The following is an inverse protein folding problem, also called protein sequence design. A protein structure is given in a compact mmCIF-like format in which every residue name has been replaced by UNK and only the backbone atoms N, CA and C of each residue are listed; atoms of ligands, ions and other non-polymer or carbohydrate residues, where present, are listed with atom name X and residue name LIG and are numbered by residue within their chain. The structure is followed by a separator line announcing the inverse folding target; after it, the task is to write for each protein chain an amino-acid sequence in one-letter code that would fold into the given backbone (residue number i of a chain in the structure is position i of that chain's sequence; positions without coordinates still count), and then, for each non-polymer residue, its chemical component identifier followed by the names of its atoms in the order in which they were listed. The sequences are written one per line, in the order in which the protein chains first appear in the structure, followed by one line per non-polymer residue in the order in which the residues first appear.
data_IF_301624834053
#
_entry.id   IF_301624834053
#
_cell.length_a   1.000
_cell.length_b   1.000
_cell.length_c   1.000
_cell.angle_alpha   90.00
_cell.angle_beta   90.00
_cell.angle_gamma   90.00
#
_symmetry.space_group_name_H-M   'P 1'
#
loop_
_entity.id
_entity.type
_entity.pdbx_description
1 polymer ?
#
# COMPACT_ATOMS: atom_id res chain seq x y z
N UNK A 1 -49.33 25.41 -45.72
CA UNK A 1 -48.45 26.27 -46.58
C UNK A 1 -47.82 26.70 -45.37
N UNK A 2 -46.40 26.38 -45.81
CA UNK A 2 -44.78 27.00 -45.37
C UNK A 2 -45.09 27.10 -43.45
N UNK A 3 -43.86 26.27 -43.09
CA UNK A 3 -42.87 26.42 -42.44
C UNK A 3 -41.95 27.78 -42.20
N UNK A 4 -41.62 27.95 -40.79
CA UNK A 4 -40.29 28.45 -40.46
C UNK A 4 -40.04 28.02 -39.12
N UNK A 5 -38.72 27.50 -39.01
CA UNK A 5 -38.14 27.28 -37.53
C UNK A 5 -37.67 28.36 -36.79
N UNK A 6 -37.46 28.58 -35.59
CA UNK A 6 -35.99 28.70 -34.68
C UNK A 6 -35.66 28.02 -33.71
N UNK A 7 -34.72 27.69 -32.76
CA UNK A 7 -34.18 27.01 -32.14
C UNK A 7 -33.99 28.28 -30.39
N UNK A 8 -34.30 27.34 -30.21
CA UNK A 8 -33.65 27.67 -28.53
C UNK A 8 -32.96 26.42 -28.06
N UNK A 9 -31.96 25.99 -28.02
CA UNK A 9 -31.37 24.99 -26.51
C UNK A 9 -31.10 25.57 -25.24
N UNK A 10 -31.51 24.83 -24.17
CA UNK A 10 -30.62 24.95 -22.75
C UNK A 10 -30.86 23.99 -21.87
N UNK A 11 -30.02 23.03 -21.94
CA UNK A 11 -30.06 22.47 -19.95
C UNK A 11 -30.62 21.46 -19.10
N UNK A 12 -30.28 19.90 -19.83
CA UNK A 12 -30.44 18.86 -19.00
C UNK A 12 -29.40 19.23 -17.74
N UNK A 13 -29.91 19.31 -16.47
CA UNK A 13 -28.64 19.37 -15.24
C UNK A 13 -29.31 17.82 -14.79
N UNK A 14 -28.17 16.83 -14.53
CA UNK A 14 -28.63 15.75 -13.98
C UNK A 14 -28.12 16.03 -12.37
N UNK A 15 -29.15 15.59 -11.57
CA UNK A 15 -29.41 15.45 -10.06
C UNK A 15 -28.40 15.00 -9.38
N UNK A 16 -26.80 15.31 -8.53
CA UNK A 16 -26.21 14.83 -8.25
C UNK A 16 -26.58 14.64 -6.97
N UNK A 17 -27.00 13.22 -6.69
CA UNK A 17 -27.32 12.57 -5.16
C UNK A 17 -26.48 12.19 -4.34
N UNK A 18 -26.38 13.91 -3.43
CA UNK A 18 -25.07 13.48 -2.23
C UNK A 18 -26.36 13.35 -0.85
N UNK A 19 -26.65 12.14 -0.07
CA UNK A 19 -26.75 12.32 1.20
C UNK A 19 -27.62 10.47 1.64
N UNK A 20 -26.35 9.82 2.19
CA UNK A 20 -26.82 8.33 2.96
C UNK A 20 -26.59 9.12 4.35
N UNK A 21 -27.91 8.55 5.11
CA UNK A 21 -28.75 8.98 6.10
C UNK A 21 -27.42 7.84 7.17
N UNK A 22 -26.61 8.96 8.48
CA UNK A 22 -26.35 8.13 9.42
C UNK A 22 -26.95 7.51 10.68
N UNK A 23 -27.15 6.09 10.15
CA UNK A 23 -28.36 6.09 11.55
C UNK A 23 -27.94 5.90 13.08
N UNK A 24 -28.77 6.56 13.55
CA UNK A 24 -28.64 7.05 15.29
C UNK A 24 -29.10 5.42 15.91
N UNK A 25 -27.99 4.98 16.30
CA UNK A 25 -28.44 4.12 17.90
C UNK A 25 -28.42 4.21 18.96
N UNK A 26 -29.42 4.26 19.83
CA UNK A 26 -29.51 4.40 20.99
C UNK A 26 -28.28 3.40 22.38
N UNK A 27 -27.86 4.56 22.85
CA UNK A 27 -27.41 3.69 23.94
C UNK A 27 -28.02 3.53 25.11
N UNK A 28 -28.56 2.13 25.74
CA UNK A 28 -28.74 2.18 26.75
C UNK A 28 -27.84 2.34 27.86
N UNK A 29 -27.48 3.63 28.50
CA UNK A 29 -26.69 3.60 29.86
C UNK A 29 -26.83 2.36 31.24
N UNK A 30 -25.77 1.65 31.35
CA UNK A 30 -25.52 1.46 32.59
C UNK A 30 -24.50 0.21 33.06
N UNK A 31 -23.39 -0.37 32.08
CA UNK A 31 -22.45 -0.79 32.39
C UNK A 31 -21.05 0.06 33.26
N UNK A 32 -21.10 0.14 34.53
CA UNK A 32 -19.85 0.89 35.09
C UNK A 32 -18.57 0.23 34.91
N UNK A 33 -17.54 0.92 34.20
CA UNK A 33 -16.34 0.22 33.80
C UNK A 33 -15.40 1.56 34.48
N UNK A 34 -14.93 1.67 35.77
CA UNK A 34 -14.07 2.83 36.23
C UNK A 34 -12.40 2.26 35.87
N UNK A 35 -11.96 3.50 35.67
CA UNK A 35 -10.58 3.28 35.43
C UNK A 35 -9.99 3.97 33.65
N UNK A 36 -9.89 4.72 33.45
CA UNK A 36 -8.59 4.65 32.29
C UNK A 36 -8.89 4.57 30.70
N UNK A 37 -10.24 4.65 30.59
CA UNK A 37 -10.81 5.06 29.10
C UNK A 37 -10.56 5.53 28.26
N UNK A 38 -10.12 6.78 28.98
CA UNK A 38 -10.35 8.05 27.55
C UNK A 38 -9.21 7.94 26.40
N UNK A 39 -7.66 7.46 27.04
CA UNK A 39 -6.76 7.45 26.09
C UNK A 39 -6.98 6.00 25.38
N UNK A 40 -7.92 5.37 25.28
CA UNK A 40 -8.41 4.41 24.69
C UNK A 40 -9.23 4.22 23.75
N UNK A 41 -10.37 5.32 23.59
CA UNK A 41 -11.71 5.97 23.05
C UNK A 41 -10.75 6.57 21.81
N UNK A 42 -9.95 6.90 22.12
CA UNK A 42 -9.11 7.46 20.42
C UNK A 42 -8.90 6.80 19.27
N UNK A 43 -8.28 5.91 19.94
CA UNK A 43 -7.23 4.20 19.35
C UNK A 43 -9.12 3.19 18.67
N UNK A 44 -9.87 3.64 19.81
CA UNK A 44 -10.71 2.43 19.45
C UNK A 44 -11.59 3.24 18.00
N UNK A 45 -11.86 4.92 18.27
CA UNK A 45 -12.91 5.32 16.98
C UNK A 45 -12.14 5.33 15.40
N UNK A 46 -11.27 4.68 15.17
CA UNK A 46 -10.53 4.43 13.96
C UNK A 46 -10.09 3.36 13.39
N UNK A 47 -10.57 1.96 14.83
CA UNK A 47 -10.31 1.27 14.05
C UNK A 47 -11.00 0.67 12.83
N UNK A 48 -10.88 0.15 11.33
CA UNK A 48 -11.44 -0.60 10.73
C UNK A 48 -12.22 -1.67 11.42
N UNK A 49 -12.93 -1.99 11.26
CA UNK A 49 -13.37 -3.53 11.75
C UNK A 49 -13.00 -4.50 10.90
N UNK A 50 -12.71 -5.64 11.48
CA UNK A 50 -11.99 -6.93 10.80
C UNK A 50 -12.96 -7.63 9.94
N UNK A 51 -13.97 -7.54 9.85
CA UNK A 51 -15.32 -7.53 9.11
C UNK A 51 -14.78 -7.17 8.02
N UNK A 52 -14.72 -5.38 8.30
CA UNK A 52 -14.62 -4.95 6.60
C UNK A 52 -13.49 -4.78 5.91
N UNK A 53 -12.36 -5.09 7.06
CA UNK A 53 -11.04 -5.37 6.10
C UNK A 53 -11.36 -7.12 5.13
N UNK A 54 -11.72 -7.88 6.00
CA UNK A 54 -12.35 -9.22 4.71
C UNK A 54 -13.43 -9.03 3.87
N UNK A 55 -14.03 -8.00 3.77
CA UNK A 55 -15.05 -7.54 2.79
C UNK A 55 -14.14 -7.06 1.90
N UNK A 56 -13.03 -5.88 1.86
CA UNK A 56 -12.19 -5.35 1.42
C UNK A 56 -11.32 -6.46 0.73
N UNK A 57 -11.13 -7.17 1.11
CA UNK A 57 -9.80 -8.27 0.83
C UNK A 57 -10.23 -9.27 -0.07
N UNK A 58 -11.84 -10.06 -0.15
CA UNK A 58 -12.83 -10.50 -1.19
C UNK A 58 -12.66 -9.58 -2.41
N UNK A 59 -13.32 -8.37 -2.16
CA UNK A 59 -13.42 -7.45 -3.44
C UNK A 59 -12.04 -7.21 -4.08
N UNK A 60 -10.62 -7.67 -3.09
CA UNK A 60 -9.85 -7.07 -3.90
C UNK A 60 -9.04 -9.02 -4.69
N UNK A 61 -9.66 -9.51 -4.22
CA UNK A 61 -9.10 -10.80 -4.90
C UNK A 61 -9.79 -11.13 -6.40
N UNK A 62 -11.19 -10.72 -6.26
CA UNK A 62 -12.31 -10.67 -7.30
C UNK A 62 -11.40 -10.07 -8.69
N UNK A 63 -11.10 -8.36 -8.10
CA UNK A 63 -10.26 -7.39 -8.95
C UNK A 63 -9.08 -8.66 -9.60
N UNK A 64 -8.44 -8.91 -8.66
CA UNK A 64 -7.02 -9.46 -8.86
C UNK A 64 -7.49 -10.43 -9.98
N UNK A 65 -8.61 -11.22 -9.89
CA UNK A 65 -8.35 -12.56 -10.32
C UNK A 65 -8.93 -12.62 -11.72
N UNK A 66 -9.60 -11.41 -12.11
CA UNK A 66 -10.87 -11.18 -13.20
C UNK A 66 -10.03 -10.60 -14.59
N UNK A 67 -10.60 -11.04 -15.60
CA UNK A 67 -10.01 -9.95 -16.67
C UNK A 67 -9.78 -8.93 -17.07
N UNK A 68 -9.23 -8.21 -17.79
CA UNK A 68 -8.96 -6.35 -17.60
C UNK A 68 -10.49 -5.82 -18.15
N UNK A 69 -11.66 -6.67 -18.81
CA UNK A 69 -12.90 -5.76 -19.08
C UNK A 69 -12.99 -6.55 -17.96
N UNK A 70 -13.79 -7.19 -17.26
CA UNK A 70 -14.62 -7.92 -15.97
C UNK A 70 -13.97 -6.79 -15.14
N UNK A 71 -12.47 -6.73 -14.76
CA UNK A 71 -11.93 -5.80 -13.75
C UNK A 71 -12.80 -3.89 -13.72
N UNK A 72 -12.57 -4.10 -15.31
CA UNK A 72 -13.36 -2.76 -15.47
C UNK A 72 -14.55 -2.57 -14.96
N UNK A 73 -15.89 -3.46 -14.92
CA UNK A 73 -16.74 -3.63 -14.72
C UNK A 73 -17.17 -3.40 -13.52
N UNK A 74 -16.22 -4.58 -12.30
CA UNK A 74 -16.14 -4.16 -11.11
C UNK A 74 -16.17 -3.10 -9.89
N UNK A 75 -15.31 -2.07 -11.39
CA UNK A 75 -14.77 -1.14 -11.39
C UNK A 75 -15.78 -0.08 -11.37
N UNK A 76 -17.07 -0.28 -11.84
CA UNK A 76 -17.76 0.72 -11.99
C UNK A 76 -17.56 1.30 -13.57
N UNK A 77 -17.37 0.88 -14.39
CA UNK A 77 -16.66 1.06 -15.86
C UNK A 77 -15.67 2.09 -15.57
N UNK A 78 -15.34 2.26 -14.47
CA UNK A 78 -13.31 3.26 -14.81
C UNK A 78 -12.36 2.15 -15.15
N UNK A 79 -11.56 3.19 -15.69
CA UNK A 79 -10.50 2.23 -16.35
C UNK A 79 -9.81 1.87 -14.67
N UNK A 80 -8.87 0.92 -14.50
CA UNK A 80 -8.23 -0.12 -13.78
C UNK A 80 -6.96 0.04 -13.44
N UNK A 81 -6.62 -0.05 -15.36
CA UNK A 81 -5.21 -0.17 -16.02
C UNK A 81 -4.46 1.14 -15.59
N UNK A 82 -3.33 1.21 -14.73
CA UNK A 82 -2.08 2.35 -14.86
C UNK A 82 -1.76 2.83 -15.92
N UNK A 83 -2.21 4.10 -16.50
CA UNK A 83 -1.48 4.70 -17.76
C UNK A 83 0.08 5.26 -17.39
N UNK A 84 0.80 4.57 -16.29
CA UNK A 84 2.17 5.03 -15.99
C UNK A 84 2.90 4.98 -17.30
N UNK A 85 3.45 6.13 -17.81
CA UNK A 85 4.25 6.23 -19.00
C UNK A 85 5.58 5.63 -18.73
N UNK A 86 6.20 5.37 -20.29
CA UNK A 86 7.27 4.75 -19.72
C UNK A 86 8.59 5.86 -19.52
N UNK A 87 8.50 7.10 -19.62
CA UNK A 87 9.21 7.89 -18.98
C UNK A 87 9.03 8.78 -17.79
N UNK A 88 7.79 8.29 -17.33
CA UNK A 88 7.51 8.42 -15.90
C UNK A 88 8.47 7.38 -14.95
N UNK A 89 9.16 6.09 -15.65
CA UNK A 89 10.20 5.20 -15.36
C UNK A 89 11.44 5.16 -15.16
N UNK A 90 11.73 6.48 -15.95
CA UNK A 90 13.36 7.06 -16.18
C UNK A 90 13.93 7.49 -14.91
N UNK A 91 14.94 7.02 -14.39
CA UNK A 91 15.92 7.59 -13.30
C UNK A 91 16.45 8.50 -14.21
N UNK A 92 16.46 10.08 -13.43
CA UNK A 92 17.00 10.91 -13.75
C UNK A 92 18.37 10.82 -13.00
N UNK A 93 19.60 10.92 -14.17
CA UNK A 93 21.19 10.53 -13.92
C UNK A 93 21.42 12.19 -13.47
N UNK A 94 21.30 13.24 -13.67
CA UNK A 94 21.11 14.67 -12.93
C UNK A 94 21.03 14.91 -11.56
N UNK A 95 22.23 15.13 -10.94
CA UNK A 95 22.81 14.93 -9.53
C UNK A 95 21.79 16.77 -9.33
N UNK A 96 21.43 17.31 -10.01
CA UNK A 96 20.60 18.38 -9.51
C UNK A 96 19.15 18.87 -9.08
N UNK A 97 18.28 18.13 -9.99
CA UNK A 97 17.27 18.58 -10.18
C UNK A 97 16.31 18.04 -8.44
N UNK A 98 16.15 19.48 -8.28
CA UNK A 98 14.55 18.99 -6.71
C UNK A 98 13.39 19.25 -7.26
N UNK A 99 12.88 17.32 -7.78
CA UNK A 99 12.60 17.45 -8.81
C UNK A 99 12.05 16.22 -7.81
N UNK A 100 10.21 15.54 -8.44
CA UNK A 100 10.11 14.49 -7.96
C UNK A 100 10.82 13.26 -9.03
N UNK A 101 11.33 12.19 -8.73
CA UNK A 101 11.51 11.19 -9.92
C UNK A 101 11.85 9.51 -8.93
N UNK A 102 12.86 8.99 -10.06
CA UNK A 102 13.52 7.86 -9.52
C UNK A 102 14.87 7.64 -9.49
N UNK A 103 15.32 6.92 -8.76
CA UNK A 103 17.01 7.14 -7.94
C UNK A 103 17.10 5.26 -7.85
N UNK A 104 18.01 4.89 -8.04
CA UNK A 104 18.55 3.64 -7.75
C UNK A 104 19.78 4.53 -6.70
N UNK A 105 19.41 3.95 -5.09
CA UNK A 105 20.16 4.18 -4.11
C UNK A 105 21.35 3.77 -4.34
N UNK A 106 22.67 4.24 -4.81
CA UNK A 106 23.67 4.03 -4.49
C UNK A 106 23.34 3.95 -2.78
N UNK A 107 23.47 3.14 -2.05
CA UNK A 107 23.71 3.53 0.02
C UNK A 107 25.07 4.24 0.36
N UNK A 108 24.72 5.23 0.86
CA UNK A 108 25.91 6.01 0.86
C UNK A 108 26.86 4.89 2.04
N UNK A 109 28.13 4.98 2.04
CA UNK A 109 28.72 3.85 3.08
C UNK A 109 28.74 4.21 4.44
N UNK A 110 27.95 3.42 4.86
CA UNK A 110 27.13 2.73 6.22
C UNK A 110 25.95 3.06 6.59
N UNK A 111 25.17 3.15 5.41
CA UNK A 111 23.65 3.40 5.40
C UNK A 111 23.21 1.88 4.70
N UNK A 112 22.02 0.95 5.33
CA UNK A 112 21.59 0.02 4.87
C UNK A 112 20.05 0.28 5.16
N UNK A 113 19.47 -0.34 4.02
CA UNK A 113 17.91 -0.33 3.78
C UNK A 113 17.12 -1.00 5.08
N UNK A 114 15.99 -0.40 5.16
CA UNK A 114 15.38 -0.77 6.56
C UNK A 114 14.63 -2.45 6.49
N UNK A 115 14.79 -2.91 5.84
CA UNK A 115 14.63 -4.64 5.48
C UNK A 115 15.82 -5.25 6.00
N UNK A 116 17.04 -4.56 5.99
CA UNK A 116 18.23 -5.34 6.47
C UNK A 116 18.18 -5.70 7.75
N UNK A 117 17.33 -4.32 9.11
CA UNK A 117 16.98 -4.89 9.94
C UNK A 117 15.86 -5.62 10.24
N UNK A 118 14.80 -5.64 9.68
CA UNK A 118 14.17 -6.70 9.48
C UNK A 118 14.15 -8.14 8.91
N UNK A 119 15.72 -8.63 9.16
CA UNK A 119 16.10 -9.61 8.67
C UNK A 119 15.68 -10.63 7.77
N UNK A 120 15.17 -9.60 6.67
CA UNK A 120 15.34 -9.84 5.19
C UNK A 120 16.21 -10.86 5.11
N UNK A 121 17.82 -10.01 4.72
CA UNK A 121 18.59 -10.85 4.48
C UNK A 121 18.70 -12.42 4.72
N UNK A 122 19.05 -12.44 5.82
CA UNK A 122 19.07 -13.93 6.48
C UNK A 122 17.71 -14.64 6.29
N UNK A 123 16.73 -14.12 5.55
CA UNK A 123 15.38 -14.91 5.43
C UNK A 123 14.83 -15.37 4.07
N UNK A 124 15.54 -14.39 3.14
CA UNK A 124 15.18 -14.02 2.06
C UNK A 124 14.98 -15.35 0.73
N UNK A 125 16.55 -16.12 0.95
CA UNK A 125 16.74 -16.97 0.36
C UNK A 125 15.78 -18.23 1.44
N UNK A 126 15.57 -18.41 2.52
CA UNK A 126 14.74 -19.61 2.98
C UNK A 126 13.15 -19.34 2.10
N UNK A 127 12.57 -18.12 2.08
CA UNK A 127 11.32 -17.50 1.66
C UNK A 127 11.20 -18.03 0.53
N UNK A 128 12.04 -17.75 -0.45
CA UNK A 128 11.59 -17.62 -1.90
C UNK A 128 12.53 -18.34 -2.90
N UNK A 129 13.51 -18.84 -2.26
CA UNK A 129 14.60 -19.39 -2.93
C UNK A 129 15.62 -18.44 -3.53
N UNK A 130 15.46 -17.47 -3.31
CA UNK A 130 16.32 -15.93 -4.48
C UNK A 130 17.84 -15.43 -3.30
N UNK A 131 18.90 -15.70 -4.37
CA UNK A 131 19.77 -14.93 -3.54
C UNK A 131 19.63 -13.49 -3.20
N UNK A 132 19.54 -12.74 -1.76
CA UNK A 132 19.79 -11.67 -1.40
C UNK A 132 20.79 -10.79 -2.17
N UNK A 133 21.74 -10.89 -2.39
CA UNK A 133 22.63 -10.21 -3.46
C UNK A 133 22.54 -9.74 -4.50
N UNK A 134 21.56 -10.38 -5.01
CA UNK A 134 21.17 -10.06 -6.74
C UNK A 134 20.20 -8.70 -6.33
N UNK A 135 19.50 -8.52 -5.27
CA UNK A 135 18.48 -7.34 -4.70
C UNK A 135 18.90 -5.90 -4.89
N UNK A 136 18.22 -5.38 -5.89
CA UNK A 136 18.59 -4.08 -6.46
C UNK A 136 17.85 -3.16 -5.60
N UNK A 137 18.22 -1.89 -4.45
CA UNK A 137 16.86 -1.13 -3.64
C UNK A 137 16.95 -0.21 -4.69
N UNK A 138 15.38 0.20 -5.15
CA UNK A 138 14.79 1.27 -5.81
C UNK A 138 13.82 2.76 -4.78
N UNK A 139 14.34 3.35 -4.80
CA UNK A 139 13.31 4.30 -4.32
C UNK A 139 12.64 5.63 -5.29
N UNK A 140 11.84 6.16 -5.02
CA UNK A 140 10.71 7.03 -5.87
C UNK A 140 10.77 8.12 -4.63
N UNK A 141 11.25 9.27 -5.14
CA UNK A 141 11.00 10.44 -4.56
C UNK A 141 9.66 11.58 -4.77
N UNK A 142 8.79 11.43 -3.79
CA UNK A 142 7.69 12.74 -4.44
C UNK A 142 8.40 13.75 -3.72
N UNK A 143 8.74 15.02 -4.65
CA UNK A 143 9.14 16.38 -4.15
C UNK A 143 9.41 16.59 -2.47
N UNK A 144 10.85 16.41 -2.66
CA UNK A 144 11.25 16.00 -1.25
C UNK A 144 12.16 17.77 -0.86
N UNK A 145 13.16 18.34 -1.42
CA UNK A 145 13.43 19.64 -1.44
C UNK A 145 12.77 20.61 -2.25
N UNK A 146 12.45 21.82 -1.64
CA UNK A 146 11.89 23.06 -2.45
C UNK A 146 13.21 24.26 -2.10
N UNK A 147 13.90 24.64 -2.97
CA UNK A 147 14.67 26.21 -2.83
C UNK A 147 13.77 27.15 -3.18
N UNK A 148 13.48 28.23 -2.14
CA UNK A 148 13.53 29.12 -2.94
C UNK A 148 14.47 30.17 -3.77
N UNK A 149 15.33 30.64 -4.79
CA UNK A 149 15.79 31.63 -4.87
C UNK A 149 17.56 31.04 -4.09
N UNK A 150 17.33 29.36 -4.18
CA UNK A 150 18.88 29.32 -3.42
C UNK A 150 18.44 28.50 -1.78
N UNK A 151 17.90 29.39 -1.06
CA UNK A 151 17.74 29.32 0.22
C UNK A 151 16.54 27.67 0.40
N UNK A 152 17.21 26.86 1.11
CA UNK A 152 16.16 25.80 1.95
C UNK A 152 14.84 26.25 2.57
N UNK A 153 13.40 25.75 1.94
CA UNK A 153 12.39 26.11 2.84
C UNK A 153 12.13 25.03 3.64
N UNK A 154 12.90 25.26 4.92
CA UNK A 154 12.11 24.42 6.05
C UNK A 154 10.90 24.44 6.27
N UNK A 155 9.50 23.80 6.35
CA UNK A 155 8.60 23.81 6.46
C UNK A 155 7.74 22.89 8.01
N UNK A 156 7.45 23.61 8.95
CA UNK A 156 7.27 23.95 10.09
C UNK A 156 6.15 22.40 10.22
N UNK A 157 6.20 21.55 10.93
CA UNK A 157 5.10 20.45 11.29
C UNK A 157 3.96 20.71 12.11
N UNK A 158 4.33 21.84 13.05
CA UNK A 158 3.17 22.21 14.01
C UNK A 158 1.67 22.56 13.12
N UNK A 159 0.74 22.14 13.59
CA UNK A 159 -0.71 22.49 12.76
C UNK A 159 -1.10 23.87 12.93
N UNK A 160 -0.31 24.66 13.48
CA UNK A 160 -0.76 25.98 14.38
C UNK A 160 -0.34 27.17 13.81
N UNK A 161 0.61 27.47 12.19
CA UNK A 161 1.25 27.93 11.57
C UNK A 161 0.79 27.72 9.89
N UNK A 162 -0.40 28.00 9.30
CA UNK A 162 -1.06 28.31 8.14
C UNK A 162 -2.05 29.34 8.89
N UNK A 163 -1.22 31.16 8.44
CA UNK A 163 -2.21 31.81 8.59
C UNK A 163 -2.64 31.84 7.17
N UNK A 164 -4.00 32.81 7.32
CA UNK A 164 -4.71 33.19 5.90
C UNK A 164 -4.27 33.59 4.95
N UNK A 165 -3.33 34.73 5.01
CA UNK A 165 -2.73 35.50 4.14
C UNK A 165 -1.39 34.57 3.02
N UNK A 166 -1.01 33.51 3.51
CA UNK A 166 0.15 33.30 2.80
C UNK A 166 -0.06 32.57 1.43
N UNK A 167 0.35 33.73 0.66
CA UNK A 167 0.34 33.33 -0.77
C UNK A 167 1.46 31.62 -1.31
N UNK A 168 0.47 30.66 -1.80
CA UNK A 168 1.05 29.21 -1.85
C UNK A 168 1.44 29.09 -2.97
N UNK A 169 2.68 29.85 -3.23
CA UNK A 169 3.95 29.87 -4.59
C UNK A 169 5.07 28.93 -3.87
N UNK A 170 5.15 27.71 -3.83
CA UNK A 170 5.89 26.56 -3.35
C UNK A 170 4.88 25.37 -3.62
N UNK A 171 6.28 24.74 -4.79
CA UNK A 171 5.72 22.89 -4.43
C UNK A 171 5.59 22.46 -3.32
N UNK A 172 4.48 21.72 -3.19
CA UNK A 172 4.29 21.28 -2.16
C UNK A 172 5.30 20.48 -1.41
N UNK A 173 6.13 20.07 -0.35
CA UNK A 173 6.98 19.02 -0.62
C UNK A 173 6.60 17.90 0.61
N UNK A 174 6.53 16.88 -0.38
CA UNK A 174 5.73 15.95 0.64
C UNK A 174 6.68 15.25 1.40
N UNK A 175 7.91 15.30 1.11
CA UNK A 175 9.10 14.12 1.66
C UNK A 175 8.35 12.75 1.74
N UNK A 176 7.49 12.19 0.88
CA UNK A 176 6.67 10.98 0.23
C UNK A 176 7.96 10.56 -0.48
N UNK A 177 8.25 9.02 0.18
CA UNK A 177 8.95 7.98 -0.30
C UNK A 177 8.57 6.66 -1.02
N UNK A 178 8.99 6.37 -1.97
CA UNK A 178 8.22 4.54 -1.99
C UNK A 178 9.89 3.66 -2.39
N UNK A 179 10.63 3.58 -1.13
CA UNK A 179 11.98 2.89 -0.98
C UNK A 179 11.56 1.16 -1.40
N UNK A 180 12.36 0.44 -2.28
CA UNK A 180 11.71 -0.89 -2.01
C UNK A 180 12.91 -1.73 -2.73
N UNK A 181 13.42 -2.75 -2.37
CA UNK A 181 14.33 -3.83 -2.62
C UNK A 181 13.26 -4.92 -3.60
N UNK A 182 14.15 -4.87 -5.16
CA UNK A 182 13.53 -5.59 -6.21
C UNK A 182 14.40 -6.78 -6.10
N UNK A 183 14.01 -8.25 -6.75
CA UNK A 183 15.05 -8.90 -7.00
C UNK A 183 14.30 -10.08 -8.30
N UNK A 184 14.86 -9.17 -9.80
CA UNK A 184 14.13 -9.57 -10.77
C UNK A 184 14.44 -10.92 -11.21
N UNK A 185 15.55 -11.64 -10.71
CA UNK A 185 15.84 -12.69 -11.23
C UNK A 185 14.99 -13.84 -9.83
N UNK A 186 14.64 -13.60 -8.93
CA UNK A 186 13.71 -14.03 -8.14
C UNK A 186 11.68 -14.00 -8.06
N UNK A 187 11.77 -13.00 -8.78
CA UNK A 187 10.27 -12.56 -8.73
C UNK A 187 10.14 -12.08 -7.27
N UNK A 188 10.83 -11.23 -6.96
CA UNK A 188 10.23 -10.76 -5.19
C UNK A 188 10.66 -9.32 -5.48
N UNK A 189 9.65 -8.57 -4.46
CA UNK A 189 9.50 -7.23 -4.54
C UNK A 189 9.18 -6.99 -2.89
N UNK A 190 10.24 -6.54 -2.54
CA UNK A 190 10.21 -5.93 -0.57
C UNK A 190 9.94 -4.81 -0.24
N UNK A 191 8.87 -4.51 -0.47
CA UNK A 191 8.32 -3.44 0.20
C UNK A 191 8.97 -2.91 1.62
N UNK A 192 9.90 -1.38 1.58
CA UNK A 192 10.53 -1.45 2.55
C UNK A 192 10.16 0.03 3.47
N UNK A 193 10.37 1.02 3.17
CA UNK A 193 9.95 2.33 3.25
C UNK A 193 8.78 2.86 2.49
N UNK A 194 7.75 3.35 2.94
CA UNK A 194 6.59 3.50 1.50
C UNK A 194 5.81 4.69 2.33
N UNK A 195 6.40 5.55 2.50
CA UNK A 195 4.83 6.91 2.58
C UNK A 195 4.74 7.77 1.83
N UNK A 196 3.40 7.59 1.26
CA UNK A 196 2.38 8.05 0.19
C UNK A 196 2.03 9.68 0.51
N UNK A 197 2.20 10.09 -0.74
CA UNK A 197 2.03 12.12 -0.35
C UNK A 197 0.70 12.29 0.33
N UNK A 198 -0.59 11.75 0.25
CA UNK A 198 -1.61 11.59 0.95
C UNK A 198 -1.26 11.13 2.66
N UNK A 199 -0.64 10.43 2.94
CA UNK A 199 0.00 10.11 4.22
C UNK A 199 1.49 11.27 5.06
N UNK A 200 1.52 12.01 3.85
CA UNK A 200 2.58 12.79 4.16
C UNK A 200 2.38 14.36 4.81
N UNK A 201 1.24 14.92 4.36
CA UNK A 201 0.49 16.21 3.83
C UNK A 201 -0.78 15.98 4.62
N UNK A 202 -1.52 15.01 4.88
CA UNK A 202 -2.97 15.53 5.10
C UNK A 202 -3.74 15.43 4.29
N UNK A 203 -4.38 16.61 4.86
CA UNK A 203 -6.28 16.51 4.11
C UNK A 203 -5.80 17.91 3.25
N UNK A 204 -4.55 18.55 2.85
CA UNK A 204 -4.11 19.20 1.83
C UNK A 204 -5.21 19.43 0.17
N UNK A 205 -5.58 20.08 -0.18
CA UNK A 205 -6.27 20.23 -1.48
C UNK A 205 -5.48 19.66 -2.86
N UNK A 206 -6.32 19.08 -3.07
CA UNK A 206 -5.51 18.57 -4.38
C UNK A 206 -4.81 19.70 -5.57
N UNK A 207 -3.74 19.99 -5.62
CA UNK A 207 -2.91 20.42 -6.72
C UNK A 207 -2.10 19.19 -7.08
N UNK A 208 -0.83 18.56 -8.25
CA UNK A 208 -0.76 17.84 -8.60
C UNK A 208 0.34 17.91 -7.52
N UNK A 209 0.72 17.03 -6.14
CA UNK A 209 1.29 16.98 -5.19
C UNK A 209 2.35 16.16 -5.61
N UNK A 210 2.23 14.94 -6.55
CA UNK A 210 3.16 14.16 -7.41
C UNK A 210 2.28 13.57 -8.50
N UNK A 211 3.34 12.87 -8.92
CA UNK A 211 2.50 12.10 -10.54
C UNK A 211 2.51 10.51 -10.03
N UNK A 212 3.21 9.99 -8.99
CA UNK A 212 2.87 8.82 -8.67
C UNK A 212 2.62 8.98 -7.22
N UNK A 213 1.08 9.00 -6.80
CA UNK A 213 0.12 8.96 -5.50
C UNK A 213 0.55 7.75 -5.32
N UNK A 214 0.48 6.60 -5.56
CA UNK A 214 0.63 5.09 -5.00
C UNK A 214 1.44 4.43 -4.66
N UNK A 215 1.61 3.20 -4.14
CA UNK A 215 3.03 2.58 -4.03
C UNK A 215 2.64 1.34 -5.37
N UNK A 216 1.52 1.08 -5.55
CA UNK A 216 1.33 -0.24 -6.43
C UNK A 216 1.93 0.21 -7.80
N UNK A 217 2.03 1.96 -8.04
CA UNK A 217 2.16 2.36 -9.21
C UNK A 217 3.93 2.79 -9.39
N UNK A 218 4.32 3.02 -8.05
CA UNK A 218 5.81 2.81 -7.45
C UNK A 218 6.88 1.64 -7.93
N UNK A 219 5.98 0.50 -7.25
CA UNK A 219 6.19 -0.59 -6.93
C UNK A 219 6.30 -1.31 -8.40
N UNK A 220 5.36 -1.11 -9.37
CA UNK A 220 5.63 -1.69 -11.13
C UNK A 220 6.64 -1.24 -12.31
N UNK A 221 7.20 0.33 -11.12
CA UNK A 221 7.98 1.00 -12.40
C UNK A 221 9.31 0.56 -11.88
N UNK A 222 9.81 0.05 -10.70
CA UNK A 222 10.81 -0.27 -9.78
C UNK A 222 11.07 -2.21 -10.26
N UNK A 223 9.59 -2.59 -10.47
CA UNK A 223 9.18 -4.32 -10.65
C UNK A 223 10.27 -4.49 -11.97
N UNK A 224 9.44 -3.49 -13.31
CA UNK A 224 9.87 -3.90 -14.43
C UNK A 224 11.58 -3.39 -14.87
N UNK A 225 11.86 -2.15 -13.88
CA UNK A 225 13.22 -1.83 -14.36
C UNK A 225 14.09 -2.89 -13.70
N UNK A 226 13.52 -3.79 -12.47
CA UNK A 226 14.96 -5.07 -11.74
C UNK A 226 14.80 -5.91 -12.70
N UNK A 227 13.72 -6.33 -13.41
CA UNK A 227 12.89 -7.43 -14.06
C UNK A 227 13.84 -7.37 -15.31
N UNK A 228 13.70 -6.19 -16.04
CA UNK A 228 14.06 -6.05 -17.30
C UNK A 228 16.39 -6.12 -16.81
N UNK A 229 16.45 -5.42 -15.60
CA UNK A 229 18.22 -5.76 -15.64
C UNK A 229 18.77 -6.72 -15.57
N UNK A 230 17.81 -7.99 -15.40
CA UNK A 230 17.72 -9.24 -14.55
C UNK A 230 17.79 -10.14 -15.52
N UNK A 231 17.01 -9.76 -17.13
CA UNK A 231 16.98 -10.64 -18.71
C UNK A 231 15.73 -11.50 -18.23
N UNK A 232 15.25 -10.92 -16.49
CA UNK A 232 13.91 -11.80 -15.88
C UNK A 232 12.58 -11.22 -16.65
N UNK A 233 11.40 -11.98 -17.06
CA UNK A 233 10.37 -11.80 -17.76
C UNK A 233 9.29 -11.08 -16.40
N UNK A 234 8.97 -9.72 -16.93
CA UNK A 234 8.47 -8.86 -16.15
C UNK A 234 6.94 -9.66 -15.20
N UNK A 235 6.29 -10.57 -16.22
CA UNK A 235 5.41 -11.18 -16.00
C UNK A 235 5.56 -12.62 -14.35
N UNK A 236 7.50 -12.44 -14.14
CA UNK A 236 7.91 -13.62 -13.28
C UNK A 236 7.54 -13.63 -12.07
N UNK A 237 6.86 -12.04 -11.28
CA UNK A 237 6.47 -11.93 -10.23
C UNK A 237 5.62 -13.10 -9.47
N UNK A 238 6.55 -13.16 -8.14
CA UNK A 238 6.06 -14.41 -7.15
C UNK A 238 5.72 -13.58 -6.19
N UNK A 239 6.32 -13.00 -5.67
CA UNK A 239 6.20 -12.69 -3.77
C UNK A 239 6.09 -11.11 -4.28
N UNK A 240 5.84 -10.72 -2.82
CA UNK A 240 5.77 -9.13 -2.43
C UNK A 240 5.60 -9.51 -1.35
N UNK A 241 6.70 -8.92 -0.14
CA UNK A 241 6.97 -8.91 1.16
C UNK A 241 6.91 -7.37 1.72
N UNK A 242 6.24 -7.47 2.51
CA UNK A 242 6.06 -5.85 3.10
C UNK A 242 6.78 -5.76 4.68
N UNK A 243 8.15 -5.67 4.48
CA UNK A 243 8.89 -5.23 5.30
C UNK A 243 8.61 -4.33 6.37
N UNK A 244 9.18 -4.76 7.94
CA UNK A 244 8.69 -3.67 8.89
C UNK A 244 7.44 -2.95 9.19
N UNK A 245 6.30 -3.32 9.08
CA UNK A 245 4.90 -2.40 8.96
C UNK A 245 5.06 -2.11 10.33
N UNK A 246 4.83 -0.39 10.33
CA UNK A 246 4.65 0.57 10.89
C UNK A 246 2.95 1.37 11.13
N UNK A 247 2.87 0.47 10.02
CA UNK A 247 1.01 1.04 9.81
C UNK A 247 -0.05 0.11 11.16
N UNK A 248 -0.48 1.09 12.13
CA UNK A 248 -1.17 0.44 12.91
C UNK A 248 -2.61 -0.30 12.74
N UNK A 249 -2.91 0.21 11.41
CA UNK A 249 -4.36 -0.35 10.87
C UNK A 249 -3.45 -2.09 10.52
N UNK A 250 -3.08 -2.04 9.60
CA UNK A 250 -2.10 -3.22 8.87
C UNK A 250 -2.13 -4.33 10.59
N UNK A 251 -1.14 -3.55 11.55
CA UNK A 251 -0.72 -4.19 12.67
C UNK A 251 -1.83 -4.85 13.27
N UNK A 252 -2.80 -4.05 13.37
CA UNK A 252 -4.10 -4.14 14.48
C UNK A 252 -5.12 -5.56 13.52
N UNK A 253 -4.74 -5.33 12.34
CA UNK A 253 -5.56 -6.53 11.46
C UNK A 253 -4.73 -8.07 11.74
N UNK A 254 -3.43 -7.66 11.65
CA UNK A 254 -2.11 -8.77 12.31
C UNK A 254 -2.68 -9.64 13.19
N UNK A 255 -2.79 -8.64 14.70
CA UNK A 255 -3.07 -8.82 15.75
C UNK A 255 -4.22 -10.07 16.09
N UNK A 256 -5.31 -9.30 15.40
CA UNK A 256 -6.66 -9.70 15.34
C UNK A 256 -6.95 -11.29 14.52
N UNK A 257 -6.52 -11.16 13.24
CA UNK A 257 -6.16 -12.87 12.53
C UNK A 257 -5.36 -13.54 13.39
N UNK A 258 -3.86 -12.82 13.98
CA UNK A 258 -3.63 -14.48 14.76
C UNK A 258 -3.82 -14.78 16.43
N UNK A 259 -4.72 -13.61 16.95
CA UNK A 259 -5.46 -14.15 18.06
C UNK A 259 -6.94 -14.91 17.21
N UNK A 260 -7.37 -15.38 16.54
CA UNK A 260 -8.55 -16.01 16.00
C UNK A 260 -7.92 -17.31 15.74
N UNK A 261 -6.91 -17.29 15.04
CA UNK A 261 -6.20 -18.91 14.93
C UNK A 261 -5.22 -19.38 16.16
N UNK A 262 -5.49 -18.86 17.43
CA UNK A 262 -5.40 -19.18 18.59
C UNK A 262 -3.96 -18.50 19.30
N UNK A 263 -3.42 -17.99 18.34
CA UNK A 263 -1.97 -17.12 19.07
C UNK A 263 -2.18 -16.42 20.21
N UNK A 264 -1.10 -16.49 21.27
CA UNK A 264 -1.26 -15.50 22.25
C UNK A 264 -0.08 -14.38 21.90
N UNK A 265 1.05 -15.18 21.50
CA UNK A 265 2.00 -14.21 21.07
C UNK A 265 2.32 -13.56 19.41
N UNK A 266 3.32 -12.98 19.12
CA UNK A 266 3.65 -13.06 17.58
C UNK A 266 5.13 -14.23 17.53
N UNK A 267 4.41 -14.78 16.47
CA UNK A 267 5.06 -15.94 15.61
C UNK A 267 6.59 -15.51 15.33
N UNK A 268 7.73 -15.66 15.56
CA UNK A 268 8.90 -15.55 14.94
C UNK A 268 9.05 -16.43 13.54
N UNK A 269 10.52 -16.02 12.66
CA UNK A 269 10.61 -16.59 11.42
C UNK A 269 10.56 -17.72 11.11
N UNK A 270 10.99 -18.74 12.08
CA UNK A 270 10.52 -20.21 11.75
C UNK A 270 9.31 -20.98 12.00
N UNK A 271 8.80 -20.13 12.73
CA UNK A 271 7.38 -20.53 12.78
C UNK A 271 6.46 -19.72 12.74
N UNK A 272 6.19 -18.81 11.32
CA UNK A 272 5.69 -17.71 10.65
C UNK A 272 4.02 -18.42 11.01
N UNK A 273 3.09 -17.42 10.91
CA UNK A 273 1.84 -18.05 10.45
C UNK A 273 1.40 -17.79 9.01
N UNK A 274 1.16 -18.91 8.39
CA UNK A 274 0.42 -18.74 7.15
C UNK A 274 -0.68 -18.43 6.97
N UNK A 275 -1.46 -17.51 6.11
CA UNK A 275 -3.60 -17.67 5.81
C UNK A 275 -3.32 -17.75 4.39
N UNK A 276 -4.07 -18.95 4.23
CA UNK A 276 -4.62 -19.22 3.01
C UNK A 276 -5.65 -19.47 2.32
N UNK A 277 -5.79 -18.37 1.45
CA UNK A 277 -7.29 -18.59 0.71
C UNK A 277 -7.85 -20.25 0.56
N UNK A 278 -7.00 -21.02 0.28
CA UNK A 278 -7.73 -22.26 0.37
C UNK A 278 -8.08 -23.43 1.46
N UNK A 279 -7.44 -22.46 2.73
CA UNK A 279 -7.47 -22.98 4.16
C UNK A 279 -8.33 -24.16 4.33
N UNK A 280 -8.52 -25.21 5.36
CA UNK A 280 -9.79 -25.69 5.72
C UNK A 280 -9.82 -25.20 7.04
N UNK A 281 -9.26 -24.64 7.63
CA UNK A 281 -9.75 -23.42 8.29
C UNK A 281 -10.36 -21.76 8.31
N UNK A 282 -11.61 -21.70 8.72
CA UNK A 282 -12.31 -20.31 8.32
C UNK A 282 -11.70 -19.56 9.03
N UNK A 283 -10.81 -19.37 9.97
CA UNK A 283 -10.41 -18.56 10.74
C UNK A 283 -9.12 -18.34 10.13
N UNK A 284 -8.13 -19.01 9.67
CA UNK A 284 -7.50 -18.61 7.99
C UNK A 284 -7.55 -18.24 7.00
N UNK A 285 -8.58 -18.72 6.64
CA UNK A 285 -9.24 -17.76 5.56
C UNK A 285 -9.57 -16.34 5.71
N UNK A 286 -10.41 -16.40 6.63
CA UNK A 286 -10.62 -15.04 7.42
C UNK A 286 -9.72 -13.82 7.46
N UNK A 287 -8.48 -14.44 7.80
CA UNK A 287 -7.28 -13.85 8.17
C UNK A 287 -6.43 -13.49 6.71
N UNK A 288 -6.46 -14.55 5.92
CA UNK A 288 -6.31 -14.21 4.67
C UNK A 288 -6.78 -13.02 4.32
N UNK A 289 -7.89 -12.86 4.01
CA UNK A 289 -8.83 -11.62 3.41
C UNK A 289 -8.51 -10.49 4.30
N UNK A 290 -8.70 -10.89 5.41
CA UNK A 290 -8.94 -9.35 5.98
C UNK A 290 -7.56 -8.79 6.01
N UNK A 291 -6.23 -9.48 6.18
CA UNK A 291 -4.86 -9.04 5.21
C UNK A 291 -4.52 -8.40 4.46
N UNK A 292 -5.19 -9.30 3.06
CA UNK A 292 -5.39 -8.97 1.86
C UNK A 292 -5.95 -7.39 1.59
N UNK A 293 -7.21 -7.21 2.89
CA UNK A 293 -8.08 -5.40 2.89
C UNK A 293 -7.21 -4.75 3.64
N UNK A 294 -5.86 -5.17 3.99
CA UNK A 294 -5.59 -3.96 4.98
C UNK A 294 -4.77 -2.90 3.93
N UNK A 295 -4.06 -1.99 4.46
CA UNK A 295 -3.26 -0.45 3.53
C UNK A 295 -2.18 -1.53 2.68
N UNK A 296 -1.43 -2.77 3.64
CA UNK A 296 0.18 -3.21 3.06
C UNK A 296 -0.87 -4.39 2.29
N UNK A 297 -1.45 -5.21 2.02
CA UNK A 297 -2.41 -6.09 1.36
C UNK A 297 -3.05 -5.51 0.28
N UNK A 298 -3.44 -3.94 0.59
CA UNK A 298 -4.30 -3.77 -0.57
C UNK A 298 -3.53 -3.01 -1.61
N UNK A 299 -2.42 -2.34 -1.42
CA UNK A 299 -1.61 -1.69 -1.95
C UNK A 299 -0.93 -3.26 -3.33
N UNK A 300 -0.51 -4.58 -2.45
CA UNK A 300 -0.23 -5.30 -3.50
C UNK A 300 -1.36 -5.84 -3.90
N UNK A 301 -2.18 -5.86 -3.54
CA UNK A 301 -3.27 -6.48 -4.53
C UNK A 301 -3.71 -5.22 -5.85
N UNK A 302 -3.71 -4.06 -5.31
CA UNK A 302 -3.59 -3.11 -6.47
C UNK A 302 -2.82 -2.96 -7.85
N UNK A 303 -1.49 -3.31 -7.17
CA UNK A 303 -0.23 -3.81 -8.17
C UNK A 303 -0.51 -4.66 -9.32
N UNK A 304 -0.97 -5.91 -8.77
CA UNK A 304 -1.52 -6.83 -9.70
C UNK A 304 -2.51 -6.69 -10.08
N UNK A 305 -3.84 -5.55 -9.62
CA UNK A 305 -4.90 -5.23 -10.22
C UNK A 305 -5.22 -4.17 -11.84
N UNK A 306 -4.16 -3.47 -11.37
CA UNK A 306 -3.56 -2.45 -12.34
C UNK A 306 -2.64 -2.42 -13.21
N UNK A 307 -1.96 -3.27 -13.34
CA UNK A 307 -0.66 -3.67 -14.46
C UNK A 307 -0.94 -5.18 -14.93
N UNK A 308 -2.22 -5.87 -15.33
CA UNK A 308 -2.29 -7.15 -15.48
C UNK A 308 -2.16 -6.97 -17.30
N UNK A 309 -1.83 -5.95 -18.03
CA UNK A 309 -1.18 -6.13 -19.34
C UNK A 309 0.14 -6.09 -19.61
N UNK A 310 1.02 -6.06 -18.39
CA UNK A 310 2.46 -6.32 -18.31
C UNK A 310 2.47 -7.86 -17.20
N UNK A 311 1.81 -7.74 -16.22
CA UNK A 311 2.01 -8.84 -15.19
C UNK A 311 1.16 -10.21 -15.67
N UNK A 312 0.26 -10.10 -16.40
CA UNK A 312 -0.83 -10.98 -16.66
C UNK A 312 -1.54 -10.79 -15.71
N UNK A 313 -2.71 -11.93 -15.62
CA UNK A 313 -3.72 -12.02 -14.99
C UNK A 313 -3.30 -12.55 -13.44
N UNK A 314 -3.13 -11.87 -12.12
CA UNK A 314 -2.81 -12.88 -11.05
C UNK A 314 -3.20 -12.43 -9.92
N UNK A 315 -3.17 -13.76 -9.16
CA UNK A 315 -3.80 -13.63 -7.75
C UNK A 315 -2.79 -13.89 -6.83
N UNK A 316 -3.03 -12.92 -5.62
CA UNK A 316 -2.19 -13.75 -4.39
C UNK A 316 -3.09 -14.97 -3.69
N UNK A 317 -2.53 -15.81 -3.19
CA UNK A 317 -3.00 -17.32 -2.59
C UNK A 317 -2.62 -17.42 -1.17
N UNK A 318 -1.86 -16.65 -0.48
CA UNK A 318 -1.43 -17.02 0.38
C UNK A 318 -0.71 -15.54 1.66
N UNK A 319 -0.83 -15.68 2.93
CA UNK A 319 0.04 -14.15 3.70
C UNK A 319 0.53 -14.75 4.48
N UNK A 320 1.78 -14.81 4.74
CA UNK A 320 3.05 -15.56 6.03
C UNK A 320 3.32 -14.09 6.91
N UNK A 321 3.03 -14.49 7.73
CA UNK A 321 3.09 -13.00 8.62
C UNK A 321 4.29 -13.80 10.45
N UNK A 322 5.13 -12.98 10.20
CA UNK A 322 6.65 -13.45 11.54
C UNK A 322 6.47 -12.10 11.90
N UNK A 323 7.13 -12.10 12.98
CA UNK A 323 8.06 -11.05 13.89
C UNK A 323 9.42 -11.04 13.60
N UNK A 324 10.22 -9.95 13.57
CA UNK A 324 11.89 -10.35 13.90
C UNK A 324 12.05 -10.06 14.69
N UNK A 325 13.55 -10.45 15.00
CA UNK A 325 14.43 -10.17 16.01
C UNK A 325 13.48 -10.27 17.84
N UNK A 326 12.37 -10.67 18.05
CA UNK A 326 11.85 -10.90 19.17
C UNK A 326 11.03 -12.36 18.86
N UNK A 327 10.98 -13.38 19.28
CA UNK A 327 10.06 -14.21 19.42
C UNK A 327 9.05 -14.05 20.58
N UNK A 328 7.73 -14.78 20.81
CA UNK A 328 6.82 -14.69 21.73
C UNK A 328 6.81 -13.43 22.40
N UNK A 329 6.68 -12.05 21.90
CA UNK A 329 6.18 -11.02 21.87
C UNK A 329 4.49 -10.97 22.48
N UNK A 330 4.09 -11.01 23.33
CA UNK A 330 2.63 -10.79 23.91
C UNK A 330 1.68 -10.05 22.56
N UNK A 331 0.65 -10.61 22.07
CA UNK A 331 -0.03 -9.84 21.12
C UNK A 331 -0.59 -8.71 21.63
N UNK A 332 -0.57 -8.39 23.29
CA UNK A 332 -0.74 -7.70 23.90
C UNK A 332 -0.41 -6.32 24.38
N UNK A 333 1.37 -6.60 23.79
CA UNK A 333 2.44 -5.40 24.47
C UNK A 333 2.09 -4.43 23.87
N UNK A 334 3.06 -3.44 24.34
CA UNK A 334 3.53 -2.14 23.38
C UNK A 334 4.20 -2.69 22.04
N UNK A 335 3.61 -1.67 20.96
CA UNK A 335 3.78 -1.71 19.69
C UNK A 335 5.30 -1.62 18.90
N UNK A 336 6.38 -0.61 20.10
CA UNK A 336 7.68 -0.54 19.85
C UNK A 336 7.79 -1.27 21.00
N UNK A 337 8.37 -2.89 20.62
CA UNK A 337 9.53 -2.78 19.31
C UNK A 337 9.04 -3.81 17.92
N UNK A 338 8.09 -3.45 17.98
CA UNK A 338 7.48 -4.56 16.62
C UNK A 338 8.30 -4.52 15.49
N UNK A 339 8.46 -5.86 14.99
CA UNK A 339 9.31 -5.65 13.30
C UNK A 339 8.33 -6.88 12.50
N UNK A 340 7.36 -6.44 12.63
CA UNK A 340 6.09 -7.16 11.84
C UNK A 340 6.69 -6.92 10.51
N UNK A 341 7.11 -8.00 9.91
CA UNK A 341 6.22 -8.48 8.50
C UNK A 341 5.02 -9.18 7.88
N UNK A 342 4.70 -9.20 6.82
CA UNK A 342 4.09 -10.18 5.64
C UNK A 342 4.94 -10.09 4.58
N UNK A 343 4.52 -11.99 3.93
CA UNK A 343 4.93 -12.14 2.90
C UNK A 343 3.59 -12.55 1.73
N UNK A 344 3.44 -12.03 0.70
CA UNK A 344 2.52 -12.84 0.24
C UNK A 344 2.42 -13.28 -1.33
N UNK A 345 2.34 -14.80 -0.93
CA UNK A 345 2.60 -15.94 -2.45
C UNK A 345 1.73 -15.28 -3.47
N UNK A 346 2.36 -15.18 -4.47
CA UNK A 346 1.27 -15.07 -6.15
C UNK A 346 1.16 -16.22 -7.12
N UNK A 347 0.70 -16.11 -7.74
CA UNK A 347 -0.03 -17.54 -8.86
C UNK A 347 -0.70 -16.69 -10.16
N UNK A 348 -0.02 -17.30 -11.33
CA UNK A 348 -1.16 -16.99 -12.61
C UNK A 348 -2.60 -17.49 -12.45
N UNK A 349 -3.07 -16.85 -12.82
CA UNK A 349 -4.61 -17.44 -12.82
C UNK A 349 -4.78 -17.86 -14.17
N UNK A 350 -5.31 -19.41 -14.42
CA UNK A 350 -5.19 -20.01 -15.61
C UNK A 350 -6.65 -19.94 -16.22
N UNK A 351 -7.80 -19.42 -15.23
CA UNK A 351 -8.77 -19.55 -16.05
C UNK A 351 -9.89 -18.12 -15.23
N UNK A 352 -9.51 -16.78 -15.84
CA UNK A 352 -9.80 -15.51 -15.04
C UNK A 352 -11.53 -15.62 -15.28
N UNK A 353 -12.21 -15.01 -14.39
CA UNK A 353 -13.30 -14.26 -14.24
C UNK A 353 -13.84 -13.45 -15.32
N UNK A 354 -14.57 -13.79 -16.28
CA UNK A 354 -15.26 -12.70 -17.57
C UNK A 354 -16.12 -11.83 -16.90
#
# INVERSE_FOLDING_TARGET
MMLILVALLVGFLPLTWSRAVAPTLSIDALAQIDGNVTENLHQLAKRVPYAESITKGRRLDCLMSATIARARQLNGNRQLESEIEEWEILISDAEDDEGEGWRELQLAKGETPKYYSSGMPANLNTLTGTNFEKTHYYYHANVRDGRVNGQQVLVSTSETALKPDSVLTIKQLTRAEFANGMNGEGGVIIADKNKSPRAAIGQVPPFPISRIKQWSDAAFGQWELAANAADAPVDGLRFIIRSWITNEETQNQIIEALRRVGHSTFPGFANRQTFSRSSQNQNEVDGFYALLGTPNGAGSAFLLATHKGKLGIKRITSAQVWNHGLSNVPLTGWRDPWKLNMMFTIENVANPAD
#
